data_IF_539248866628
#
_entry.id   IF_539248866628
#
_cell.length_a   1.000
_cell.length_b   1.000
_cell.length_c   1.000
_cell.angle_alpha   90.00
_cell.angle_beta   90.00
_cell.angle_gamma   90.00
#
_symmetry.space_group_name_H-M   'P 1'
#
loop_
_entity.id
_entity.type
_entity.pdbx_description
1 polymer ?
#
# COMPACT_ATOMS: atom_id res chain seq x y z
N UNK A 1 14.67 -1.29 16.78
CA UNK A 1 14.60 -0.43 15.59
C UNK A 1 14.19 -1.08 14.59
N UNK A 2 12.36 -1.11 14.25
CA UNK A 2 12.07 -1.57 12.81
C UNK A 2 12.33 -0.44 12.13
N UNK A 3 11.78 -0.69 11.10
CA UNK A 3 12.18 -0.03 9.88
C UNK A 3 10.93 1.21 9.61
N UNK A 4 11.71 2.39 9.19
CA UNK A 4 9.70 2.90 8.94
C UNK A 4 10.56 3.58 7.53
N UNK A 5 9.51 3.75 6.72
CA UNK A 5 8.80 3.80 5.13
C UNK A 5 8.19 3.82 4.48
N UNK A 6 8.33 4.21 3.18
CA UNK A 6 7.12 3.82 2.55
C UNK A 6 7.55 3.63 0.85
N UNK A 7 6.44 1.97 0.48
CA UNK A 7 6.45 1.53 -0.44
C UNK A 7 5.43 2.17 -1.93
N UNK A 8 5.88 2.60 -2.74
CA UNK A 8 5.26 3.15 -3.71
C UNK A 8 5.10 2.04 -4.51
N UNK A 9 3.86 1.86 -5.30
CA UNK A 9 3.28 0.57 -6.04
C UNK A 9 2.51 1.31 -7.24
N UNK A 10 2.09 0.91 -8.29
CA UNK A 10 2.07 1.24 -9.24
C UNK A 10 2.01 0.76 -10.91
N UNK A 11 1.34 0.59 -11.48
CA UNK A 11 1.38 -0.35 -13.33
C UNK A 11 1.49 1.18 -13.82
N UNK A 12 2.88 0.77 -14.82
CA UNK A 12 2.94 2.43 -16.20
C UNK A 12 4.36 1.22 -16.54
N UNK A 13 3.98 1.92 -18.04
CA UNK A 13 5.26 1.46 -19.02
C UNK A 13 6.75 2.52 -18.67
N UNK A 14 6.25 3.61 -18.21
CA UNK A 14 7.55 4.37 -17.80
C UNK A 14 7.54 4.34 -16.13
N UNK A 15 8.93 4.65 -15.39
CA UNK A 15 8.72 4.76 -14.35
C UNK A 15 8.03 5.84 -13.37
N UNK A 16 7.50 4.91 -12.18
CA UNK A 16 6.53 5.78 -11.25
C UNK A 16 7.89 7.28 -11.02
N UNK A 17 9.02 7.20 -10.50
CA UNK A 17 9.68 8.17 -10.37
C UNK A 17 9.91 9.36 -10.99
N UNK A 18 8.92 9.45 -12.45
CA UNK A 18 9.34 10.45 -13.61
C UNK A 18 7.51 10.75 -13.78
N UNK A 19 6.66 10.71 -12.66
CA UNK A 19 5.35 11.30 -12.74
C UNK A 19 5.37 12.74 -11.33
N UNK A 20 4.69 13.58 -12.11
CA UNK A 20 4.55 14.89 -11.13
C UNK A 20 3.82 13.99 -9.68
N UNK A 21 3.06 12.80 -9.27
CA UNK A 21 2.35 12.45 -8.17
C UNK A 21 3.67 12.06 -7.32
N UNK A 22 4.53 12.32 -7.47
CA UNK A 22 6.15 11.71 -6.44
C UNK A 22 7.15 12.47 -6.64
N UNK A 23 7.08 13.84 -7.19
CA UNK A 23 7.71 14.43 -7.20
C UNK A 23 8.76 15.44 -5.95
N UNK A 24 7.79 14.84 -5.34
CA UNK A 24 8.38 15.60 -3.95
C UNK A 24 9.46 14.74 -3.06
N UNK A 25 9.05 13.01 -3.86
CA UNK A 25 10.27 12.27 -3.17
C UNK A 25 11.01 11.60 -4.23
N UNK A 26 11.24 12.00 -5.25
CA UNK A 26 11.85 11.56 -6.43
C UNK A 26 12.86 10.88 -6.83
N UNK A 27 13.92 12.02 -5.61
CA UNK A 27 15.57 11.45 -5.35
C UNK A 27 15.85 10.36 -4.43
N UNK A 28 14.60 10.23 -3.40
CA UNK A 28 15.00 9.34 -2.61
C UNK A 28 14.27 7.86 -2.96
N UNK A 29 13.57 8.02 -3.85
CA UNK A 29 13.05 6.57 -4.52
C UNK A 29 13.64 5.04 -4.81
N UNK A 30 14.02 4.80 -4.63
CA UNK A 30 14.74 3.66 -4.74
C UNK A 30 13.51 2.36 -5.30
N UNK A 31 14.17 1.98 -6.77
CA UNK A 31 13.37 0.73 -7.35
C UNK A 31 13.61 -0.54 -6.91
N UNK A 32 12.70 -1.17 -6.17
CA UNK A 32 12.79 -2.45 -5.86
C UNK A 32 12.73 -3.55 -6.42
N UNK A 33 11.51 -3.75 -7.36
CA UNK A 33 11.29 -4.50 -8.80
C UNK A 33 10.29 -3.86 -9.29
N UNK A 34 10.33 -4.43 -10.69
CA UNK A 34 9.65 -3.99 -12.31
C UNK A 34 9.48 -5.02 -12.39
N UNK A 35 8.12 -5.47 -13.13
CA UNK A 35 7.57 -6.48 -13.39
C UNK A 35 7.49 -6.36 -15.04
N UNK A 36 7.78 -7.73 -16.07
CA UNK A 36 7.55 -7.22 -17.48
C UNK A 36 5.89 -6.73 -17.86
N UNK A 37 4.52 -6.66 -16.52
CA UNK A 37 3.77 -6.43 -17.10
C UNK A 37 3.42 -5.00 -16.84
N UNK A 38 4.32 -4.15 -15.98
CA UNK A 38 4.13 -2.59 -15.73
C UNK A 38 4.32 -2.33 -14.80
N UNK A 39 4.16 -3.17 -13.65
CA UNK A 39 3.93 -3.22 -12.40
C UNK A 39 5.72 -2.97 -11.51
N UNK A 40 5.29 -2.09 -10.61
CA UNK A 40 6.96 -1.10 -10.04
C UNK A 40 6.55 -0.90 -8.48
N UNK A 41 7.46 -1.53 -7.68
CA UNK A 41 7.85 -1.60 -6.42
C UNK A 41 8.64 -0.52 -5.74
N UNK A 42 8.64 0.45 -5.40
CA UNK A 42 9.91 1.55 -5.10
C UNK A 42 10.02 1.68 -3.73
N UNK A 43 10.50 1.65 -3.09
CA UNK A 43 10.85 2.68 -2.08
C UNK A 43 11.10 3.69 -1.54
N UNK A 44 10.72 4.67 -0.08
CA UNK A 44 10.85 5.80 -0.27
C UNK A 44 11.45 5.11 1.10
N UNK A 45 12.61 4.76 1.86
CA UNK A 45 13.71 5.15 3.12
C UNK A 45 12.65 5.90 4.32
N UNK A 46 12.43 5.88 5.41
CA UNK A 46 11.98 6.88 6.39
C UNK A 46 13.02 7.56 6.80
N UNK A 47 12.67 8.70 6.75
CA UNK A 47 13.29 10.02 7.07
C UNK A 47 13.45 10.80 8.68
N UNK A 48 13.55 11.58 9.32
CA UNK A 48 13.36 12.66 10.11
C UNK A 48 12.52 13.27 9.74
N UNK A 49 11.23 12.76 10.20
CA UNK A 49 9.94 13.47 10.02
C UNK A 49 8.83 12.82 9.26
N UNK A 50 7.60 12.79 8.78
CA UNK A 50 6.88 12.74 7.86
C UNK A 50 7.09 13.11 6.69
N UNK A 51 7.49 11.99 5.95
CA UNK A 51 7.76 12.50 4.26
C UNK A 51 6.46 12.63 3.44
N UNK A 52 6.32 13.75 3.29
CA UNK A 52 5.12 13.83 1.77
C UNK A 52 5.71 13.00 0.56
N UNK A 53 4.74 11.67 0.33
CA UNK A 53 5.64 11.40 -0.70
C UNK A 53 4.99 11.51 -1.85
N UNK A 54 3.43 12.22 -1.73
CA UNK A 54 2.89 12.68 -2.89
C UNK A 54 1.21 12.40 -2.87
N UNK A 55 0.52 12.08 -3.82
CA UNK A 55 -0.91 12.06 -3.47
C UNK A 55 -0.96 10.58 -4.59
N UNK A 56 -1.58 9.45 -3.98
CA UNK A 56 -1.87 8.05 -4.80
C UNK A 56 -3.08 8.85 -5.58
N UNK A 57 -4.14 9.23 -5.59
CA UNK A 57 -5.09 9.66 -6.60
C UNK A 57 -4.41 9.72 -7.85
N UNK A 58 -3.99 10.63 -7.09
CA UNK A 58 -2.97 11.73 -8.34
C UNK A 58 -2.38 10.56 -9.14
N UNK A 59 -1.65 9.69 -8.23
CA UNK A 59 -0.71 8.45 -9.04
C UNK A 59 -1.34 8.01 -9.99
N UNK A 60 -2.55 7.40 -9.66
CA UNK A 60 -3.16 6.27 -10.41
C UNK A 60 -3.97 7.04 -11.79
N UNK A 61 -4.41 8.33 -11.36
CA UNK A 61 -5.18 8.96 -12.45
C UNK A 61 -4.53 9.37 -13.62
N UNK A 62 -2.80 9.87 -13.23
CA UNK A 62 -1.53 10.06 -14.29
C UNK A 62 -1.28 8.87 -15.01
N UNK A 63 -1.10 7.67 -14.18
CA UNK A 63 -0.51 5.95 -14.66
C UNK A 63 -1.72 5.44 -15.81
N UNK A 64 -3.28 6.15 -15.24
CA UNK A 64 -4.53 5.67 -15.76
C UNK A 64 -4.59 4.03 -15.26
N UNK A 65 -3.95 3.66 -13.76
CA UNK A 65 -3.71 2.14 -13.20
C UNK A 65 -3.84 2.28 -12.16
N UNK A 66 -4.15 1.48 -11.31
CA UNK A 66 -4.23 1.16 -9.96
C UNK A 66 -3.06 1.40 -9.08
N UNK A 67 -2.91 1.98 -8.47
CA UNK A 67 -1.58 2.38 -7.50
C UNK A 67 -2.31 2.66 -6.05
N UNK A 68 -0.78 2.12 -5.40
CA UNK A 68 -1.14 1.97 -3.77
C UNK A 68 0.19 2.49 -2.92
N UNK A 69 -0.19 2.69 -2.14
CA UNK A 69 1.00 3.42 -0.84
C UNK A 69 1.00 2.84 0.03
N UNK A 70 2.26 1.95 0.86
CA UNK A 70 2.20 1.31 2.09
C UNK A 70 3.08 1.82 3.20
N UNK A 71 2.59 2.80 3.61
CA UNK A 71 3.46 3.08 5.14
C UNK A 71 3.61 2.13 6.18
N UNK A 72 5.17 2.20 6.36
CA UNK A 72 5.29 0.65 7.39
C UNK A 72 6.13 1.54 8.87
N UNK A 73 5.70 1.37 9.84
CA UNK A 73 6.03 1.65 11.08
C UNK A 73 6.71 1.04 12.10
N UNK A 74 7.87 1.57 12.49
CA UNK A 74 8.40 -0.01 13.46
C UNK A 74 8.34 -1.22 12.63
N UNK A 75 8.41 -1.79 11.80
CA UNK A 75 8.47 -2.68 11.10
C UNK A 75 7.02 -3.36 11.96
N UNK A 76 6.10 -2.78 12.68
CA UNK A 76 4.98 -3.25 13.22
C UNK A 76 3.83 -3.55 12.97
N UNK A 77 3.93 -2.50 11.72
CA UNK A 77 2.52 -2.00 11.21
C UNK A 77 2.41 -1.25 9.90
N UNK A 78 1.22 -1.57 9.13
CA UNK A 78 1.23 -0.41 7.38
C UNK A 78 -0.29 -0.14 7.34
N UNK A 79 0.31 1.08 6.77
CA UNK A 79 -0.85 1.54 6.77
C UNK A 79 -0.88 1.78 4.72
N UNK A 80 -2.53 1.29 4.11
CA UNK A 80 -2.21 0.94 2.95
C UNK A 80 -3.21 2.45 2.75
N UNK A 81 -2.70 2.90 1.38
CA UNK A 81 -3.70 3.77 0.77
C UNK A 81 -3.56 3.62 -0.82
N UNK A 82 -4.65 3.12 -1.09
CA UNK A 82 -4.97 2.76 -2.71
C UNK A 82 -6.15 3.26 -3.30
N UNK A 83 -5.85 3.34 -4.81
CA UNK A 83 -6.56 4.16 -5.35
C UNK A 83 -6.49 3.52 -7.06
N UNK A 84 -7.58 3.78 -7.48
CA UNK A 84 -7.84 3.27 -9.21
C UNK A 84 -8.61 4.44 -9.53
N UNK A 85 -8.30 4.81 -11.16
CA UNK A 85 -9.34 5.57 -11.68
C UNK A 85 -10.98 5.10 -11.67
N UNK A 86 -11.32 4.13 -11.60
CA UNK A 86 -12.65 3.44 -11.30
C UNK A 86 -13.12 3.08 -9.95
N UNK A 87 -12.66 1.91 -9.96
CA UNK A 87 -12.69 1.53 -7.87
C UNK A 87 -12.55 2.68 -7.25
N UNK A 88 -11.84 3.62 -7.37
CA UNK A 88 -11.93 4.99 -6.19
C UNK A 88 -11.29 4.68 -5.42
N UNK A 89 -10.54 5.36 -4.16
CA UNK A 89 -9.69 5.43 -3.17
C UNK A 89 -10.18 4.49 -2.16
N UNK A 90 -9.45 3.53 -1.37
CA UNK A 90 -9.51 3.04 -0.10
C UNK A 90 -8.78 3.11 1.09
N UNK A 91 -8.59 3.09 2.13
CA UNK A 91 -7.75 3.12 3.04
C UNK A 91 -8.07 1.92 4.22
N UNK A 92 -6.80 1.57 4.25
CA UNK A 92 -6.64 0.03 5.27
C UNK A 92 -5.50 0.01 6.44
N UNK A 93 -5.54 -0.96 7.08
CA UNK A 93 -4.39 -1.03 7.98
C UNK A 93 -4.12 -2.59 8.01
N UNK A 94 -3.12 -3.36 7.96
CA UNK A 94 -1.92 -4.27 7.99
C UNK A 94 -1.11 -4.32 10.09
N UNK A 95 -1.71 -5.34 10.49
CA UNK A 95 -1.18 -5.59 11.67
C UNK A 95 -2.29 -4.67 12.78
N UNK A 96 -3.23 -4.50 12.48
CA UNK A 96 -4.18 -3.54 13.18
C UNK A 96 -4.50 -3.46 14.52
N UNK A 97 -3.78 -4.39 15.39
CA UNK A 97 -3.48 -4.51 16.81
C UNK A 97 -2.54 -3.72 16.99
N UNK A 98 -1.33 -3.54 16.27
CA UNK A 98 -0.47 -2.65 16.81
C UNK A 98 -0.26 -1.35 16.03
N UNK A 99 -1.44 -1.02 14.96
CA UNK A 99 -1.75 -0.09 14.80
C UNK A 99 -2.71 0.81 16.00
N UNK A 100 -3.40 0.03 16.50
CA UNK A 100 -3.69 0.69 17.37
C UNK A 100 -3.06 0.92 18.59
N UNK A 101 -2.53 0.87 19.05
CA UNK A 101 -1.18 1.46 19.76
C UNK A 101 -0.28 2.53 19.58
N UNK A 102 -0.34 2.72 18.00
CA UNK A 102 0.03 3.80 17.33
C UNK A 102 -0.84 5.23 17.49
N UNK A 103 -2.39 4.66 17.12
CA UNK A 103 -3.02 5.57 17.50
C UNK A 103 -3.53 6.19 18.98
N UNK A 104 -3.23 5.65 19.72
CA UNK A 104 -3.27 6.02 21.56
C UNK A 104 -4.38 6.09 22.12
N UNK A 105 -4.80 6.93 23.14
CA UNK A 105 -5.85 7.02 23.91
C UNK A 105 -7.08 7.96 23.35
N UNK A 106 -6.78 8.62 22.13
CA UNK A 106 -7.14 10.09 21.56
C UNK A 106 -8.76 9.86 21.23
N UNK A 107 -9.14 8.71 21.22
CA UNK A 107 -10.95 8.53 21.84
C UNK A 107 -11.47 7.92 20.20
N UNK A 108 -10.75 8.13 19.10
CA UNK A 108 -10.41 7.37 17.84
C UNK A 108 -10.05 6.08 17.95
N UNK A 109 -10.28 5.28 17.02
CA UNK A 109 -10.37 3.88 16.95
C UNK A 109 -9.26 3.29 15.33
N UNK A 110 -9.34 2.38 15.45
CA UNK A 110 -8.86 1.72 13.87
C UNK A 110 -9.57 1.77 13.10
N UNK A 111 -11.29 1.76 13.43
CA UNK A 111 -12.00 1.59 12.75
C UNK A 111 -12.52 2.87 12.19
N UNK A 112 -12.40 3.93 13.13
CA UNK A 112 -13.00 5.36 12.28
C UNK A 112 -11.85 6.18 11.09
N UNK A 113 -11.11 5.44 11.01
CA UNK A 113 -9.67 5.45 10.36
C UNK A 113 -9.49 4.80 8.97
N UNK A 114 -9.75 3.45 9.28
CA UNK A 114 -9.52 2.58 8.22
C UNK A 114 -10.94 1.31 7.84
N UNK A 115 -10.97 1.13 6.82
CA UNK A 115 -12.00 0.13 6.49
C UNK A 115 -11.72 -0.91 7.01
N UNK A 116 -12.47 -1.80 7.43
CA UNK A 116 -12.38 -2.84 8.08
C UNK A 116 -12.16 -4.57 7.17
N UNK A 117 -11.32 -5.21 7.71
CA UNK A 117 -10.97 -6.21 7.08
C UNK A 117 -11.34 -6.99 5.45
N UNK A 118 -12.94 -6.73 6.13
CA UNK A 118 -13.86 -7.58 5.26
C UNK A 118 -13.85 -6.63 3.81
N UNK A 119 -14.56 -5.39 4.32
CA UNK A 119 -14.58 -4.14 3.45
C UNK A 119 -13.56 -3.82 2.60
N UNK A 120 -12.24 -4.03 3.21
CA UNK A 120 -11.03 -3.31 2.55
C UNK A 120 -11.06 -5.04 1.84
N UNK A 121 -10.82 -6.07 1.79
CA UNK A 121 -10.87 -7.26 1.19
C UNK A 121 -11.37 -6.86 -0.31
N UNK A 122 -13.07 -6.52 -0.24
CA UNK A 122 -13.48 -5.98 -1.12
C UNK A 122 -13.62 -5.00 -2.25
N UNK A 123 -12.68 -4.19 -1.71
CA UNK A 123 -11.93 -2.96 -2.40
C UNK A 123 -10.81 -3.40 -3.22
N UNK A 124 -10.16 -4.27 -2.59
CA UNK A 124 -8.74 -4.73 -2.95
C UNK A 124 -9.25 -5.52 -3.93
N UNK A 125 -10.43 -6.71 -4.25
CA UNK A 125 -10.52 -7.29 -5.29
C UNK A 125 -11.14 -6.71 -6.55
N UNK A 126 -11.94 -5.24 -5.87
CA UNK A 126 -12.15 -4.27 -7.16
C UNK A 126 -11.32 -3.14 -7.95
N UNK A 127 -9.96 -3.30 -7.20
CA UNK A 127 -8.87 -2.49 -7.44
C UNK A 127 -8.08 -3.43 -8.40
N UNK A 128 -7.70 -4.79 -7.94
CA UNK A 128 -6.98 -5.77 -8.89
C UNK A 128 -7.50 -5.76 -10.17
N UNK A 129 -8.94 -5.94 -10.43
CA UNK A 129 -9.77 -6.51 -11.64
C UNK A 129 -9.74 -5.21 -12.69
N UNK A 130 -9.71 -3.98 -11.72
CA UNK A 130 -9.35 -2.69 -12.72
C UNK A 130 -8.20 -2.75 -13.71
N UNK A 131 -7.17 -3.68 -13.11
CA UNK A 131 -5.66 -4.57 -13.53
C UNK A 131 -5.62 -5.67 -14.72
N UNK A 132 -7.17 -5.84 -14.56
CA UNK A 132 -7.66 -7.48 -15.64
C UNK A 132 -6.66 -8.57 -14.47
N UNK A 133 -6.79 -8.40 -13.02
CA UNK A 133 -6.73 -9.06 -12.05
C UNK A 133 -7.81 -10.16 -11.62
N UNK A 134 -7.91 -11.34 -11.69
CA UNK A 134 -8.96 -11.84 -10.55
C UNK A 134 -8.04 -12.82 -9.31
N UNK A 135 -8.21 -12.13 -8.42
CA UNK A 135 -8.16 -12.41 -6.83
C UNK A 135 -9.23 -12.62 -6.18
N UNK A 136 -8.90 -13.92 -5.42
CA UNK A 136 -9.74 -14.06 -4.48
C UNK A 136 -10.03 -13.58 -2.57
N UNK A 137 -11.29 -13.11 -2.87
CA UNK A 137 -11.72 -12.59 -1.44
C UNK A 137 -10.83 -12.97 -0.08
N UNK A 138 -10.78 -14.28 -0.31
CA UNK A 138 -10.64 -15.17 1.11
C UNK A 138 -9.01 -14.85 1.61
N UNK A 139 -8.15 -15.11 0.82
CA UNK A 139 -6.64 -14.78 0.81
C UNK A 139 -6.55 -13.62 1.28
N UNK A 140 -7.16 -12.54 0.90
CA UNK A 140 -6.78 -11.14 0.80
C UNK A 140 -7.61 -10.50 2.31
N UNK A 141 -8.39 -11.37 2.75
CA UNK A 141 -9.08 -11.20 4.05
C UNK A 141 -8.35 -11.82 5.26
N UNK A 142 -7.65 -13.01 5.18
CA UNK A 142 -6.43 -13.86 5.81
C UNK A 142 -5.21 -12.75 5.92
N UNK A 143 -4.71 -12.27 4.86
CA UNK A 143 -3.52 -11.28 5.17
C UNK A 143 -4.29 -10.07 6.07
N UNK A 144 -5.34 -9.51 5.37
CA UNK A 144 -5.77 -8.31 6.76
C UNK A 144 -6.13 -8.73 7.83
N UNK A 145 -6.48 -9.74 8.48
CA UNK A 145 -6.31 -9.91 10.10
C UNK A 145 -5.51 -10.52 10.28
N UNK A 146 -3.98 -10.82 9.42
CA UNK A 146 -3.18 -11.38 10.17
C UNK A 146 -2.19 -10.15 10.84
N UNK A 147 -1.73 -10.46 12.13
CA UNK A 147 -0.20 -9.82 12.46
C UNK A 147 0.88 -10.12 11.61
N UNK A 148 2.05 -8.61 11.88
CA UNK A 148 3.22 -8.34 11.37
C UNK A 148 4.37 -9.61 11.89
N UNK A 149 4.42 -10.95 10.92
CA UNK A 149 4.75 -12.32 11.71
C UNK A 149 5.66 -12.69 10.35
N UNK A 150 7.16 -12.22 10.32
CA UNK A 150 7.76 -11.93 11.24
C UNK A 150 8.29 -10.52 11.14
N UNK A 151 7.63 -9.64 9.86
CA UNK A 151 7.75 -8.16 10.25
C UNK A 151 6.21 -7.64 9.22
N UNK A 152 5.96 -6.28 9.31
CA UNK A 152 5.13 -5.75 8.47
C UNK A 152 5.21 -5.75 6.95
N UNK A 153 6.73 -5.08 7.08
CA UNK A 153 7.15 -5.37 5.27
C UNK A 153 6.74 -6.65 4.45
N UNK A 154 7.19 -8.13 5.55
CA UNK A 154 6.81 -9.57 4.92
C UNK A 154 4.93 -9.63 4.75
N UNK A 155 4.30 -9.21 5.42
CA UNK A 155 3.23 -9.08 5.69
C UNK A 155 2.47 -8.33 4.55
N UNK A 156 3.33 -6.92 4.36
CA UNK A 156 2.76 -6.30 3.19
C UNK A 156 3.42 -6.80 2.00
N UNK A 157 4.43 -7.60 1.35
CA UNK A 157 4.47 -8.08 0.24
C UNK A 157 3.53 -9.27 -0.27
N UNK A 158 3.05 -9.82 1.60
CA UNK A 158 2.45 -11.07 1.09
C UNK A 158 1.19 -10.32 0.78
N UNK A 159 1.05 -9.29 0.98
CA UNK A 159 -0.58 -8.66 0.85
C UNK A 159 -0.49 -8.63 -0.83
N UNK A 160 0.62 -7.60 -1.47
CA UNK A 160 0.82 -7.14 -2.67
C UNK A 160 0.66 -8.76 -3.83
N UNK A 161 1.74 -9.54 -3.26
CA UNK A 161 1.22 -11.34 -4.04
C UNK A 161 -0.12 -11.51 -4.00
N UNK A 162 -1.07 -11.37 -2.89
CA UNK A 162 -2.48 -11.81 -3.02
C UNK A 162 -3.08 -10.59 -3.98
N UNK A 163 -2.63 -9.72 -4.37
CA UNK A 163 -2.72 -8.74 -5.38
C UNK A 163 -3.06 -8.98 -6.79
N UNK A 164 -2.19 -9.92 -6.78
CA UNK A 164 -1.38 -10.50 -7.81
C UNK A 164 -0.42 -9.28 -8.47
N UNK A 165 0.45 -8.63 -7.66
CA UNK A 165 1.19 -6.96 -8.30
C UNK A 165 2.53 -7.68 -8.11
N UNK A 166 2.77 -8.66 -6.85
CA UNK A 166 4.38 -9.08 -6.83
C UNK A 166 4.14 -10.56 -6.28
N UNK A 167 4.57 -11.86 -7.06
CA UNK A 167 4.78 -13.03 -6.61
C UNK A 167 5.43 -13.05 -5.50
N UNK A 168 5.47 -13.69 -4.10
CA UNK A 168 6.65 -13.75 -3.49
C UNK A 168 7.04 -15.06 -3.29
#
# INVERSE_FOLDING_TARGET
MGYWGYYVVGRSERPLAEFPAVAGVRDDLALLDRRADGWQVWEVPGGEGARDVGNMNTLALETGAPALFGYVMDSDCVVIEAAAPESGAWTTCLARRAMAAYLGDGGLTVEDYFLEPRDAAERAVAWAAESDRTVRTAPLLDVLRAEAEPSAEELFFRFLDRLGVVPQ
#
